data_IF_298881324487
#
_entry.id   IF_298881324487
#
_cell.length_a   1.000
_cell.length_b   1.000
_cell.length_c   1.000
_cell.angle_alpha   90.00
_cell.angle_beta   90.00
_cell.angle_gamma   90.00
#
_symmetry.space_group_name_H-M   'P 1'
#
loop_
_entity.id
_entity.type
_entity.pdbx_description
1 polymer ?
#
# COMPACT_ATOMS: atom_id res chain seq x y z
N UNK A 1 -1.45 -1.01 -2.44
CA UNK A 1 -2.60 -0.44 -2.21
C UNK A 1 -3.62 -1.11 -2.38
N UNK A 2 -4.89 -1.76 -1.69
CA UNK A 2 -5.90 -1.99 -2.14
C UNK A 2 -7.30 -1.16 -1.63
N UNK A 3 -8.18 -0.77 -3.22
CA UNK A 3 -8.99 0.13 -2.83
C UNK A 3 -10.56 -0.89 -2.78
N UNK A 4 -11.79 -0.89 -1.98
CA UNK A 4 -12.87 -0.97 -1.87
C UNK A 4 -14.10 -0.22 -3.09
N UNK A 5 -14.47 -0.64 -4.13
CA UNK A 5 -15.43 -0.47 -4.94
C UNK A 5 -16.84 -1.11 -4.88
N UNK A 6 -18.29 -0.30 -4.36
CA UNK A 6 -18.84 -1.04 -4.65
C UNK A 6 -19.70 -2.03 -3.69
N UNK A 7 -20.56 -1.87 -2.62
CA UNK A 7 -21.55 -2.23 -1.96
C UNK A 7 -22.41 -0.92 -1.15
N UNK A 8 -23.94 -1.04 -1.56
CA UNK A 8 -24.48 -0.42 -0.74
C UNK A 8 -23.94 -0.16 0.42
N UNK A 9 -23.98 1.01 1.58
CA UNK A 9 -24.21 1.38 2.63
C UNK A 9 -23.76 0.18 3.72
N UNK A 10 -22.53 -0.83 3.84
CA UNK A 10 -22.00 -1.71 4.32
C UNK A 10 -20.82 -0.65 5.28
N UNK A 11 -20.88 -0.17 6.22
CA UNK A 11 -19.64 -0.32 7.50
C UNK A 11 -19.52 -1.53 8.22
N UNK A 12 -18.87 -2.12 7.91
CA UNK A 12 -18.40 -3.55 8.25
C UNK A 12 -16.93 -3.19 9.40
N UNK A 13 -17.54 -4.25 10.38
CA UNK A 13 -16.61 -4.39 11.23
C UNK A 13 -16.47 -5.91 11.63
N UNK A 14 -15.26 -6.39 11.83
CA UNK A 14 -15.08 -7.53 12.29
C UNK A 14 -14.73 -8.82 11.36
N UNK A 15 -14.75 -8.49 10.45
CA UNK A 15 -14.85 -9.46 9.05
C UNK A 15 -13.74 -10.57 9.27
N UNK A 16 -14.57 -11.53 9.00
CA UNK A 16 -14.12 -12.80 9.04
C UNK A 16 -12.89 -13.10 7.80
N UNK A 17 -12.11 -13.86 7.98
CA UNK A 17 -10.81 -13.78 7.04
C UNK A 17 -11.46 -14.59 5.44
N UNK A 18 -12.63 -15.57 5.49
CA UNK A 18 -12.84 -16.40 4.67
C UNK A 18 -14.09 -15.49 3.88
N UNK A 19 -14.16 -13.99 4.21
CA UNK A 19 -15.30 -13.26 4.04
C UNK A 19 -14.28 -12.06 3.18
N UNK A 20 -13.32 -11.51 3.29
CA UNK A 20 -12.45 -10.55 3.18
C UNK A 20 -12.24 -10.44 2.20
N UNK A 21 -11.81 -11.36 1.09
CA UNK A 21 -11.81 -10.93 -0.63
C UNK A 21 -13.33 -10.51 -0.77
N UNK A 22 -14.51 -10.29 -0.69
CA UNK A 22 -15.71 -9.90 -0.83
C UNK A 22 -15.41 -7.65 -0.83
N UNK A 23 -14.52 -7.23 0.33
CA UNK A 23 -14.19 -6.05 0.82
C UNK A 23 -13.03 -5.34 -0.19
N UNK A 24 -12.77 -5.73 -1.09
CA UNK A 24 -11.81 -5.28 -2.16
C UNK A 24 -11.91 -5.68 -3.18
N UNK A 25 -12.11 -4.56 -4.24
CA UNK A 25 -11.97 -4.92 -5.63
C UNK A 25 -11.30 -4.30 -6.57
N UNK A 26 -9.74 -3.65 -6.07
CA UNK A 26 -8.97 -3.00 -6.83
C UNK A 26 -7.79 -2.79 -6.41
N UNK A 27 -6.24 -2.92 -6.64
CA UNK A 27 -5.32 -2.99 -6.54
C UNK A 27 -4.65 -2.57 -6.88
N UNK A 28 -3.78 -1.55 -6.63
CA UNK A 28 -2.17 -1.05 -7.11
C UNK A 28 -0.72 -0.98 -6.29
N UNK A 29 -0.15 0.00 -7.15
CA UNK A 29 1.22 0.60 -5.89
C UNK A 29 0.95 1.42 -5.84
N UNK A 30 1.78 1.70 -4.75
CA UNK A 30 1.90 3.00 -3.62
C UNK A 30 2.90 3.71 -3.19
N UNK A 31 3.23 4.62 -2.69
CA UNK A 31 4.36 4.66 -2.06
C UNK A 31 4.01 5.48 -0.67
N UNK A 32 5.05 4.57 0.55
CA UNK A 32 4.52 5.15 1.92
C UNK A 32 6.23 6.34 1.75
N UNK A 33 5.57 7.40 1.83
CA UNK A 33 6.79 8.22 2.42
C UNK A 33 6.83 8.03 3.82
N UNK A 34 8.69 8.16 4.26
CA UNK A 34 8.34 8.20 5.87
C UNK A 34 9.51 9.35 6.11
N UNK A 35 9.18 10.09 7.12
CA UNK A 35 10.10 10.63 7.52
C UNK A 35 11.19 10.60 8.46
N UNK A 36 12.21 9.88 8.09
CA UNK A 36 13.36 8.41 8.13
C UNK A 36 13.21 8.80 9.70
N UNK A 37 14.17 10.34 9.58
CA UNK A 37 14.83 10.80 10.74
C UNK A 37 13.92 11.14 11.95
N UNK A 38 12.53 11.60 11.79
CA UNK A 38 11.52 11.29 13.18
C UNK A 38 10.91 10.21 13.52
N UNK A 39 11.00 9.10 12.43
CA UNK A 39 10.66 7.91 12.75
C UNK A 39 11.54 7.24 13.52
N UNK A 40 13.13 7.26 13.47
CA UNK A 40 14.00 6.73 14.07
C UNK A 40 13.98 7.41 15.99
N UNK A 41 13.92 9.08 15.45
CA UNK A 41 13.40 9.61 17.10
C UNK A 41 11.91 9.31 17.70
N UNK A 42 11.04 9.11 17.25
CA UNK A 42 10.06 8.65 17.46
C UNK A 42 9.95 7.34 18.49
N UNK A 43 10.78 6.06 17.34
CA UNK A 43 10.79 4.88 18.13
C UNK A 43 12.18 4.94 19.74
N UNK A 44 12.86 5.43 19.79
CA UNK A 44 13.65 5.94 20.36
C UNK A 44 12.88 6.46 21.88
N UNK A 45 12.21 7.44 21.19
CA UNK A 45 11.43 7.94 22.53
C UNK A 45 9.84 7.15 22.86
N UNK A 46 9.20 6.20 22.52
CA UNK A 46 8.47 5.67 22.52
C UNK A 46 7.46 6.42 21.98
N UNK A 47 7.34 7.66 21.42
CA UNK A 47 6.00 7.87 20.58
C UNK A 47 5.46 7.43 19.53
N UNK A 48 4.45 8.13 18.88
CA UNK A 48 3.42 7.73 17.99
C UNK A 48 4.26 7.96 17.02
N UNK A 49 3.45 7.35 15.77
CA UNK A 49 4.29 7.55 14.41
C UNK A 49 3.74 8.44 13.47
N UNK A 50 2.22 9.14 13.89
CA UNK A 50 1.66 9.68 13.02
C UNK A 50 2.27 11.21 12.14
N UNK A 51 3.14 11.87 12.66
CA UNK A 51 3.94 12.93 12.26
C UNK A 51 5.46 12.44 11.38
N UNK A 52 5.39 10.83 11.23
CA UNK A 52 6.58 10.74 10.59
C UNK A 52 5.54 9.65 9.20
N UNK A 53 4.36 9.73 9.24
CA UNK A 53 3.93 8.92 8.78
C UNK A 53 2.57 9.70 7.29
N UNK A 54 1.98 10.38 8.53
CA UNK A 54 0.88 11.44 8.44
C UNK A 54 1.43 12.57 7.62
N UNK A 55 1.99 12.86 7.07
CA UNK A 55 2.49 14.34 6.89
C UNK A 55 1.83 14.70 4.84
N UNK A 56 1.27 15.67 4.62
CA UNK A 56 0.76 15.96 3.52
C UNK A 56 1.60 15.65 2.43
N UNK A 57 1.12 15.12 1.31
CA UNK A 57 1.85 13.99 0.32
C UNK A 57 2.51 12.88 0.20
N UNK A 58 2.38 12.67 1.96
CA UNK A 58 3.21 11.02 2.10
C UNK A 58 2.67 9.82 1.66
N UNK A 59 1.42 9.87 0.78
CA UNK A 59 0.92 8.51 0.39
C UNK A 59 0.91 8.50 -1.26
N UNK A 60 1.48 8.49 -2.38
CA UNK A 60 1.56 8.25 -3.42
C UNK A 60 1.04 7.12 -4.10
N UNK A 61 -0.05 7.37 -4.98
CA UNK A 61 -1.00 6.17 -5.12
C UNK A 61 -1.12 5.89 -6.49
N UNK A 62 -1.04 4.99 -7.55
CA UNK A 62 -0.86 4.62 -8.97
C UNK A 62 -2.34 4.40 -8.75
N UNK A 63 -2.71 4.38 -10.56
CA UNK A 63 -3.89 3.96 -11.14
C UNK A 63 -4.43 2.55 -10.52
N UNK A 64 -5.63 2.49 -10.44
CA UNK A 64 -6.44 1.20 -9.65
C UNK A 64 -6.60 0.26 -11.01
N UNK A 65 -6.27 -0.87 -10.73
CA UNK A 65 -6.58 -1.86 -11.49
C UNK A 65 -7.53 -2.94 -10.56
N UNK A 66 -8.67 -3.85 -11.32
CA UNK A 66 -9.26 -4.42 -11.03
C UNK A 66 -8.98 -5.75 -10.35
N UNK A 67 -9.08 -6.45 -9.03
CA UNK A 67 -8.61 -7.65 -8.49
C UNK A 67 -9.14 -8.53 -9.50
N UNK A 68 -10.45 -8.80 -10.42
CA UNK A 68 -10.31 -10.11 -11.16
C UNK A 68 -9.86 -10.08 -12.65
N UNK A 69 -8.79 -9.50 -12.75
CA UNK A 69 -7.80 -9.20 -13.85
C UNK A 69 -6.55 -10.19 -13.58
N UNK A 70 -6.20 -10.42 -11.73
CA UNK A 70 -5.17 -11.27 -11.53
C UNK A 70 -6.09 -12.88 -10.97
N UNK A 71 -5.41 -13.54 -11.39
CA UNK A 71 -5.73 -15.03 -10.63
C UNK A 71 -5.37 -15.27 -9.45
N UNK A 72 -4.86 -14.27 -8.71
CA UNK A 72 -4.26 -14.67 -7.35
C UNK A 72 -3.53 -13.53 -6.76
N UNK A 73 -4.27 -12.39 -6.31
CA UNK A 73 -3.73 -11.25 -5.37
C UNK A 73 -2.67 -11.47 -4.53
N UNK A 74 -2.62 -12.61 -4.40
CA UNK A 74 -1.29 -13.16 -3.15
C UNK A 74 -0.01 -13.83 -3.81
N UNK A 75 -0.04 -13.34 -5.41
CA UNK A 75 1.32 -13.88 -6.02
C UNK A 75 1.70 -12.81 -7.41
N UNK A 76 1.59 -11.83 -7.25
CA UNK A 76 1.61 -10.62 -7.92
C UNK A 76 2.97 -9.70 -7.77
N UNK A 77 3.91 -9.81 -8.37
CA UNK A 77 5.35 -9.14 -8.80
C UNK A 77 4.65 -7.62 -9.19
N UNK A 78 5.45 -6.87 -8.20
CA UNK A 78 5.40 -5.37 -8.03
C UNK A 78 7.28 -4.76 -7.97
N UNK A 79 7.05 -3.12 -8.80
CA UNK A 79 8.79 -2.73 -8.12
C UNK A 79 8.32 -1.43 -8.64
N UNK A 80 9.43 -0.55 -7.83
CA UNK A 80 9.71 0.45 -7.82
C UNK A 80 11.25 0.88 -8.58
N UNK A 81 11.38 1.76 -9.80
CA UNK A 81 12.06 2.38 -10.47
C UNK A 81 12.52 4.21 -9.46
N UNK A 82 13.42 4.63 -9.68
CA UNK A 82 14.20 5.45 -9.58
C UNK A 82 15.03 6.25 -10.36
N UNK A 83 14.55 6.95 -11.34
CA UNK A 83 15.42 7.77 -12.43
C UNK A 83 16.15 6.52 -13.47
N UNK A 84 15.06 5.60 -13.56
CA UNK A 84 15.15 4.68 -14.75
C UNK A 84 15.52 3.31 -13.89
N UNK A 85 16.38 3.23 -12.43
CA UNK A 85 17.31 1.73 -11.91
C UNK A 85 15.77 1.56 -10.80
N UNK A 86 15.73 -0.12 -10.84
CA UNK A 86 14.99 -0.66 -9.70
C UNK A 86 15.60 -0.11 -8.51
N UNK A 87 15.23 0.04 -7.79
CA UNK A 87 15.41 0.23 -6.19
C UNK A 87 14.65 -0.93 -5.37
N UNK A 88 13.43 -0.98 -5.92
CA UNK A 88 12.76 -2.11 -4.31
C UNK A 88 12.00 -3.25 -5.83
N UNK A 89 11.85 -4.48 -5.41
CA UNK A 89 11.11 -5.09 -5.67
C UNK A 89 10.76 -6.33 -5.05
N UNK A 90 9.59 -6.95 -5.59
CA UNK A 90 8.72 -7.95 -4.52
C UNK A 90 7.49 -8.50 -5.14
N UNK A 91 7.32 -9.72 -4.38
CA UNK A 91 6.23 -10.36 -5.00
C UNK A 91 5.55 -10.35 -3.63
N UNK A 92 3.93 -10.31 -3.81
CA UNK A 92 2.77 -10.68 -2.81
C UNK A 92 2.85 -11.71 -2.12
N UNK A 93 3.22 -12.66 -2.55
CA UNK A 93 3.43 -13.91 -1.51
C UNK A 93 4.39 -14.15 -0.86
N UNK A 94 5.56 -12.87 -0.61
CA UNK A 94 6.55 -12.48 0.30
C UNK A 94 5.32 -11.96 1.56
N UNK A 95 4.66 -11.69 1.22
CA UNK A 95 4.14 -11.11 2.53
C UNK A 95 4.30 -11.57 3.76
N UNK A 96 4.21 -11.55 5.22
CA UNK A 96 4.17 -11.72 6.44
C UNK A 96 2.85 -11.96 6.53
N UNK A 97 1.59 -11.29 6.33
CA UNK A 97 0.16 -11.58 6.50
C UNK A 97 -0.30 -11.57 4.86
N UNK A 98 -1.71 -12.55 4.82
CA UNK A 98 -2.43 -12.45 4.10
C UNK A 98 -3.48 -10.83 3.84
N UNK A 99 -3.39 -10.75 2.40
CA UNK A 99 -4.41 -9.66 2.25
C UNK A 99 -5.73 -9.21 3.19
N UNK A 100 -5.99 -11.02 3.21
CA UNK A 100 -7.42 -11.04 3.78
C UNK A 100 -7.44 -11.01 5.25
N UNK A 101 -5.91 -11.45 5.85
CA UNK A 101 -6.16 -11.36 7.06
C UNK A 101 -5.71 -10.27 7.77
N UNK A 102 -5.06 -9.57 6.87
CA UNK A 102 -4.76 -8.08 7.18
C UNK A 102 -5.81 -7.00 7.43
N UNK A 103 -6.78 -7.27 6.18
CA UNK A 103 -9.06 -7.05 6.22
C UNK A 103 -8.87 -7.08 7.29
N UNK A 104 -8.81 -8.43 8.00
CA UNK A 104 -9.85 -9.00 8.92
C UNK A 104 -9.23 -8.65 10.19
N UNK A 105 -7.97 -8.54 10.75
CA UNK A 105 -7.39 -7.30 11.46
C UNK A 105 -7.57 -6.33 11.65
N UNK A 106 -7.31 -5.37 10.50
CA UNK A 106 -7.68 -4.10 10.88
C UNK A 106 -9.56 -3.69 10.74
N UNK A 107 -10.44 -4.57 10.56
CA UNK A 107 -11.79 -4.49 10.77
C UNK A 107 -12.13 -4.67 11.98
N UNK A 108 -11.39 -5.20 13.06
CA UNK A 108 -11.17 -5.55 14.51
C UNK A 108 -11.84 -4.11 15.20
N UNK A 109 -10.69 -3.28 14.63
CA UNK A 109 -10.69 -1.48 15.02
C UNK A 109 -11.06 -0.89 14.46
N UNK A 110 -11.11 -0.66 13.00
CA UNK A 110 -12.12 0.05 12.27
C UNK A 110 -13.23 -0.21 11.51
N UNK A 111 -13.60 0.43 11.01
CA UNK A 111 -14.85 0.41 10.21
C UNK A 111 -14.44 0.85 8.60
N UNK A 112 -14.54 -0.12 8.04
CA UNK A 112 -13.66 -0.32 6.29
C UNK A 112 -15.03 0.52 5.71
N UNK A 113 -14.98 1.40 4.73
CA UNK A 113 -16.17 2.16 4.10
C UNK A 113 -15.10 2.06 2.73
N UNK A 114 -16.37 2.32 2.02
CA UNK A 114 -16.15 2.64 0.23
C UNK A 114 -15.23 3.61 0.58
N UNK A 115 -13.83 3.58 -0.50
CA UNK A 115 -12.99 4.48 -0.46
C UNK A 115 -11.97 4.14 0.27
N UNK A 116 -11.90 3.57 1.35
CA UNK A 116 -10.59 3.33 2.41
C UNK A 116 -9.81 2.40 1.61
N UNK A 117 -8.51 2.99 1.75
CA UNK A 117 -6.84 2.80 0.95
C UNK A 117 -6.25 1.63 2.40
N UNK A 118 -6.04 0.62 2.05
CA UNK A 118 -4.81 -0.27 2.57
C UNK A 118 -3.75 0.19 2.27
N UNK A 119 -2.51 -0.03 3.14
CA UNK A 119 -0.87 -0.22 2.57
C UNK A 119 -0.69 -1.26 3.61
N UNK A 120 -0.20 -2.54 2.64
CA UNK A 120 -0.03 -3.55 2.78
C UNK A 120 1.48 -4.11 3.49
N UNK A 121 2.38 -2.79 3.32
CA UNK A 121 3.37 -2.96 3.46
C UNK A 121 4.61 -2.82 2.23
N UNK A 122 6.32 -2.70 2.23
CA UNK A 122 7.19 -2.73 1.51
C UNK A 122 7.97 -4.17 1.67
N UNK A 123 8.45 -4.05 0.69
CA UNK A 123 9.65 -5.00 0.26
C UNK A 123 11.15 -4.62 0.67
N UNK A 124 11.99 -5.49 0.89
CA UNK A 124 13.53 -4.64 0.98
C UNK A 124 13.63 -3.66 -0.30
N UNK A 125 15.05 -2.69 0.66
CA UNK A 125 15.50 -1.72 -0.60
C UNK A 125 14.93 -0.06 -0.62
N UNK A 126 14.13 -0.31 1.02
CA UNK A 126 13.72 1.18 1.30
C UNK A 126 14.76 2.16 1.14
N UNK A 127 15.10 3.43 0.66
CA UNK A 127 15.96 4.27 0.44
C UNK A 127 15.53 5.31 0.50
N UNK A 128 16.12 6.86 0.98
CA UNK A 128 15.95 8.06 0.76
C UNK A 128 15.39 8.57 -1.13
N UNK A 129 14.50 9.57 -1.29
CA UNK A 129 14.35 10.26 -2.06
C UNK A 129 14.25 11.70 -2.21
N UNK A 130 15.11 12.12 -3.48
CA UNK A 130 15.17 13.61 -3.60
C UNK A 130 14.32 14.32 -4.44
N UNK A 131 14.50 15.45 -4.32
CA UNK A 131 13.80 16.34 -5.19
C UNK A 131 14.20 16.43 -6.39
N UNK A 132 13.39 16.28 -7.56
CA UNK A 132 13.91 15.87 -9.02
C UNK A 132 13.35 14.87 -9.48
N UNK A 133 13.93 13.64 -8.75
CA UNK A 133 13.85 12.44 -9.02
C UNK A 133 12.70 11.88 -9.74
N UNK A 134 12.63 10.82 -10.74
CA UNK A 134 11.52 10.37 -11.28
C UNK A 134 11.09 9.28 -10.40
N UNK A 135 9.86 9.35 -9.92
CA UNK A 135 9.54 7.71 -9.74
C UNK A 135 8.49 6.83 -10.15
N UNK A 136 8.98 6.06 -10.39
CA UNK A 136 7.60 5.12 -11.72
C UNK A 136 7.58 3.54 -10.97
N UNK A 137 5.81 3.61 -10.48
CA UNK A 137 5.86 1.96 -9.89
C UNK A 137 4.94 0.89 -11.20
N UNK A 138 5.46 -0.20 -10.97
CA UNK A 138 4.83 -1.52 -11.37
C UNK A 138 3.95 -2.32 -10.75
N UNK A 139 3.27 -2.73 -11.52
CA UNK A 139 2.31 -3.73 -11.33
C UNK A 139 2.60 -5.61 -12.04
N UNK A 140 3.25 -6.57 -12.13
CA UNK A 140 2.80 -7.30 -13.30
C UNK A 140 3.43 -6.81 -14.65
N UNK A 141 4.56 -5.69 -14.70
CA UNK A 141 5.18 -5.33 -15.87
C UNK A 141 4.38 -3.84 -16.38
N UNK A 142 2.92 -3.61 -15.83
CA UNK A 142 1.90 -2.63 -16.15
C UNK A 142 2.70 -1.48 -15.08
N UNK A 143 2.87 -0.24 -16.08
CA UNK A 143 3.40 0.96 -15.32
C UNK A 143 1.79 1.90 -14.38
N UNK A 144 1.62 1.71 -12.95
CA UNK A 144 0.30 2.54 -12.37
C UNK A 144 1.10 3.66 -11.86
N UNK A 145 2.20 3.82 -11.30
CA UNK A 145 2.42 5.51 -10.86
C UNK A 145 3.79 5.80 -11.73
N UNK A 146 3.70 6.82 -12.18
CA UNK A 146 4.63 7.78 -12.61
C UNK A 146 4.75 9.19 -12.28
N UNK A 147 5.70 9.83 -11.48
CA UNK A 147 5.58 11.21 -11.09
C UNK A 147 7.38 11.68 -10.94
N UNK A 148 7.35 13.34 -10.77
CA UNK A 148 8.73 13.47 -9.70
C UNK A 148 8.28 13.89 -8.87
N UNK A 149 9.62 14.10 -7.88
CA UNK A 149 9.43 14.59 -6.49
C UNK A 149 9.54 15.97 -6.81
N UNK A 150 8.58 16.84 -6.05
CA UNK A 150 8.64 18.24 -5.57
C UNK A 150 8.89 18.94 -4.74
#
# INVERSE_FOLDING_TARGET
SLRRQRQMCIRDRNIAPRFASRYYDAVTVGIDFTARDLQRRFREEGKPWELCKGFDSSAAIGDFVPVDRFKDIQNLNFHLDIDGKTVQRGNTADMLFKVDEIIAYVSRFFTLKIGDLLYTGTPVGVGPVGIGQHLQGYLEGEKLLDFYVR
#
